data_IF_838870232505
#
_entry.id   IF_838870232505
#
_cell.length_a   1.000
_cell.length_b   1.000
_cell.length_c   1.000
_cell.angle_alpha   90.00
_cell.angle_beta   90.00
_cell.angle_gamma   90.00
#
_symmetry.space_group_name_H-M   'P 1'
#
loop_
_entity.id
_entity.type
_entity.pdbx_description
1 polymer ?
#
# COMPACT_ATOMS: atom_id res chain seq x y z
N UNK A 1 -18.25 -2.44 7.14
CA UNK A 1 -17.01 -3.58 7.58
C UNK A 1 -17.30 -4.06 9.33
N UNK A 2 -17.40 -2.97 10.35
CA UNK A 2 -17.85 -3.02 11.73
C UNK A 2 -19.26 -4.18 11.85
N UNK A 3 -20.27 -3.13 11.04
CA UNK A 3 -21.52 -4.24 10.98
C UNK A 3 -21.64 -5.93 10.76
N UNK A 4 -20.65 -5.91 9.46
CA UNK A 4 -20.99 -6.96 8.92
C UNK A 4 -20.01 -7.72 9.86
N UNK A 5 -19.02 -7.87 10.73
CA UNK A 5 -18.30 -8.09 11.76
C UNK A 5 -19.15 -8.51 13.06
N UNK A 6 -20.07 -7.71 13.15
CA UNK A 6 -20.83 -7.43 14.39
C UNK A 6 -21.36 -8.83 14.25
N UNK A 7 -21.96 -9.34 12.79
CA UNK A 7 -23.40 -10.05 12.61
C UNK A 7 -22.58 -11.94 12.07
N UNK A 8 -21.03 -11.46 12.25
CA UNK A 8 -20.63 -13.15 11.46
C UNK A 8 -20.34 -12.76 9.92
N UNK A 9 -20.58 -11.90 9.47
CA UNK A 9 -20.40 -11.75 7.76
C UNK A 9 -19.28 -11.54 7.27
N UNK A 10 -18.67 -12.16 6.37
CA UNK A 10 -17.67 -11.93 5.49
C UNK A 10 -17.81 -11.32 4.90
N UNK A 11 -16.62 -10.28 4.72
CA UNK A 11 -17.00 -8.74 3.82
C UNK A 11 -16.03 -8.56 2.57
N UNK A 12 -16.17 -7.83 1.69
CA UNK A 12 -15.18 -7.79 0.73
C UNK A 12 -15.12 -6.39 -0.02
N UNK A 13 -14.40 -5.67 0.79
CA UNK A 13 -14.42 -4.36 0.44
C UNK A 13 -14.14 -3.94 -1.40
N UNK A 14 -14.20 -3.40 -1.85
CA UNK A 14 -13.54 -3.03 -3.26
C UNK A 14 -13.79 -1.15 -2.82
N UNK A 15 -12.47 -0.94 -3.71
CA UNK A 15 -12.16 0.35 -3.60
C UNK A 15 -12.69 1.05 -4.69
N UNK A 16 -13.21 2.34 -4.69
CA UNK A 16 -14.40 3.34 -4.92
C UNK A 16 -13.81 3.59 -6.35
N UNK A 17 -12.40 3.53 -6.76
CA UNK A 17 -11.90 3.95 -8.11
C UNK A 17 -11.86 2.96 -9.28
N UNK A 18 -12.89 1.57 -8.94
CA UNK A 18 -12.72 0.65 -9.50
C UNK A 18 -13.43 0.79 -11.18
N UNK A 19 -13.35 0.08 -11.80
CA UNK A 19 -14.72 -0.28 -13.19
C UNK A 19 -15.73 -1.11 -12.50
N UNK A 20 -16.95 -0.78 -13.35
CA UNK A 20 -17.78 -2.14 -13.10
C UNK A 20 -17.39 -3.22 -13.33
N UNK A 21 -16.48 -4.12 -14.50
CA UNK A 21 -16.22 -5.35 -14.42
C UNK A 21 -14.94 -5.38 -13.59
N UNK A 22 -14.32 -4.61 -12.96
CA UNK A 22 -13.66 -5.25 -11.31
C UNK A 22 -14.62 -5.17 -10.11
N UNK A 23 -15.42 -4.36 -10.20
CA UNK A 23 -16.40 -4.44 -8.84
C UNK A 23 -17.55 -5.74 -9.45
N UNK A 24 -17.89 -6.21 -10.65
CA UNK A 24 -18.00 -7.39 -10.84
C UNK A 24 -17.79 -8.82 -10.83
N UNK A 25 -16.76 -8.52 -11.19
CA UNK A 25 -15.50 -9.87 -10.84
C UNK A 25 -15.51 -10.22 -9.55
N UNK A 26 -15.58 -8.78 -8.91
CA UNK A 26 -15.23 -9.49 -7.08
C UNK A 26 -16.80 -10.00 -6.23
N UNK A 27 -17.67 -9.78 -6.96
CA UNK A 27 -19.07 -10.01 -6.50
C UNK A 27 -19.51 -11.29 -7.02
N UNK A 28 -18.90 -11.36 -7.98
CA UNK A 28 -19.19 -12.93 -8.83
C UNK A 28 -18.19 -14.19 -8.10
N UNK A 29 -17.19 -13.39 -8.02
CA UNK A 29 -15.74 -14.60 -7.37
C UNK A 29 -15.84 -14.81 -5.50
N UNK A 30 -16.45 -13.90 -4.79
CA UNK A 30 -16.61 -14.02 -3.44
C UNK A 30 -18.38 -14.35 -3.03
N UNK A 31 -18.81 -14.79 -4.10
CA UNK A 31 -20.82 -15.15 -3.85
C UNK A 31 -21.23 -13.89 -3.07
N UNK A 32 -20.91 -12.74 -3.44
CA UNK A 32 -21.40 -11.86 -2.41
C UNK A 32 -23.05 -11.95 -2.59
N UNK A 33 -23.52 -11.87 -1.43
CA UNK A 33 -25.02 -11.77 -1.58
C UNK A 33 -25.76 -10.40 -1.15
N UNK A 34 -24.95 -9.57 -0.42
CA UNK A 34 -25.88 -8.18 -0.83
C UNK A 34 -24.35 -7.49 -1.28
N UNK A 35 -24.88 -5.87 -1.82
CA UNK A 35 -23.93 -4.82 -1.89
C UNK A 35 -24.15 -3.41 -1.01
N UNK A 36 -23.10 -3.03 -0.17
CA UNK A 36 -23.13 -1.56 0.36
C UNK A 36 -22.26 -0.42 -0.42
N UNK A 37 -22.85 0.30 -1.14
CA UNK A 37 -22.73 1.70 -1.77
C UNK A 37 -22.79 2.94 -1.36
N UNK A 38 -22.41 4.04 -1.95
CA UNK A 38 -22.86 5.21 -1.73
C UNK A 38 -23.44 5.42 -3.20
N UNK A 39 -24.60 6.52 -3.01
CA UNK A 39 -25.04 6.84 -4.33
C UNK A 39 -23.48 8.18 -5.01
N UNK A 40 -22.76 8.90 -4.67
CA UNK A 40 -21.79 9.38 -5.00
C UNK A 40 -20.78 9.11 -4.16
N UNK A 41 -19.51 9.47 -3.96
CA UNK A 41 -17.95 9.72 -3.55
C UNK A 41 -17.19 11.01 -3.64
N UNK A 42 -16.94 11.64 -3.08
CA UNK A 42 -16.32 13.06 -3.02
C UNK A 42 -15.36 12.78 -3.23
N UNK A 43 -14.52 13.07 -4.02
CA UNK A 43 -13.03 12.66 -4.64
C UNK A 43 -11.89 13.83 -5.12
N UNK A 44 -11.54 14.57 -4.83
CA UNK A 44 -10.78 16.20 -5.41
C UNK A 44 -11.58 16.88 -5.99
N UNK A 45 -12.60 17.17 -5.22
CA UNK A 45 -13.58 18.30 -5.66
C UNK A 45 -14.81 17.81 -6.59
N UNK A 46 -14.94 16.39 -7.01
CA UNK A 46 -15.69 15.65 -7.88
C UNK A 46 -16.52 14.90 -7.22
N UNK A 47 -18.17 14.61 -7.51
CA UNK A 47 -18.82 13.54 -7.30
C UNK A 47 -18.79 12.21 -8.26
N UNK A 48 -18.00 11.15 -7.90
CA UNK A 48 -18.29 9.84 -8.65
C UNK A 48 -19.12 9.03 -8.47
N UNK A 49 -19.94 8.31 -9.32
CA UNK A 49 -21.22 7.96 -9.56
C UNK A 49 -21.43 6.31 -9.07
N UNK A 50 -20.67 6.44 -7.23
CA UNK A 50 -20.76 4.74 -6.89
C UNK A 50 -21.73 3.93 -7.35
N UNK A 51 -22.58 3.93 -7.00
CA UNK A 51 -24.05 3.63 -7.51
C UNK A 51 -24.50 3.25 -9.02
N UNK A 52 -24.41 4.05 -10.03
CA UNK A 52 -23.93 3.26 -11.20
C UNK A 52 -22.81 2.77 -11.48
N UNK A 53 -22.04 2.97 -11.00
CA UNK A 53 -20.89 2.00 -10.90
C UNK A 53 -21.23 0.44 -10.85
N UNK A 54 -21.95 0.36 -9.64
CA UNK A 54 -22.79 -0.53 -9.40
C UNK A 54 -23.94 -1.27 -10.27
N UNK A 55 -24.59 -0.61 -10.58
CA UNK A 55 -25.74 -0.81 -11.64
C UNK A 55 -24.85 -1.35 -12.73
N UNK A 56 -23.93 -1.15 -13.40
CA UNK A 56 -23.02 -0.70 -14.78
C UNK A 56 -22.54 -2.49 -14.66
N UNK A 57 -22.24 -2.92 -13.23
CA UNK A 57 -21.56 -4.00 -12.90
C UNK A 57 -22.78 -5.05 -13.11
N UNK A 58 -23.89 -4.63 -12.37
CA UNK A 58 -24.89 -5.90 -12.58
C UNK A 58 -25.36 -6.71 -13.96
N UNK A 59 -24.99 -5.25 -15.14
CA UNK A 59 -25.84 -5.19 -16.34
C UNK A 59 -24.40 -6.41 -16.70
N UNK A 60 -23.33 -6.59 -16.41
CA UNK A 60 -22.22 -7.19 -17.34
C UNK A 60 -22.27 -8.59 -16.55
N UNK A 61 -23.28 -8.92 -15.56
CA UNK A 61 -23.66 -10.45 -15.74
C UNK A 61 -23.48 -11.29 -14.82
N UNK A 62 -23.83 -12.32 -14.20
CA UNK A 62 -23.28 -13.02 -13.09
C UNK A 62 -23.70 -12.60 -11.61
N UNK A 63 -24.25 -11.96 -11.15
CA UNK A 63 -24.61 -10.92 -10.16
C UNK A 63 -25.72 -11.69 -9.17
N UNK A 64 -26.51 -12.40 -9.81
CA UNK A 64 -27.98 -13.22 -9.55
C UNK A 64 -27.96 -13.29 -8.23
N UNK A 65 -26.96 -13.88 -7.61
CA UNK A 65 -27.01 -14.17 -5.63
C UNK A 65 -27.01 -13.14 -5.05
N UNK A 66 -27.26 -11.54 -5.68
CA UNK A 66 -27.31 -10.61 -5.17
C UNK A 66 -28.94 -9.95 -4.82
N UNK A 67 -29.45 -10.10 -3.44
CA UNK A 67 -30.58 -10.04 -3.56
C UNK A 67 -31.11 -8.08 -2.86
N UNK A 68 -29.43 -7.71 -2.27
CA UNK A 68 -30.03 -6.35 -1.97
C UNK A 68 -28.56 -5.49 -2.04
N UNK A 69 -29.28 -4.32 -2.32
CA UNK A 69 -28.06 -3.20 -2.65
C UNK A 69 -28.59 -2.04 -1.65
N UNK A 70 -27.62 -1.51 -0.58
CA UNK A 70 -27.77 -0.62 0.72
C UNK A 70 -27.26 0.59 0.13
N UNK A 71 -27.73 2.16 -0.35
CA UNK A 71 -27.42 2.98 -0.96
C UNK A 71 -27.24 3.97 0.57
N UNK A 72 -26.05 4.55 0.73
CA UNK A 72 -26.03 5.79 1.01
C UNK A 72 -26.06 6.91 0.74
N UNK A 73 -26.72 8.06 0.97
CA UNK A 73 -27.06 9.28 0.21
C UNK A 73 -26.00 10.10 0.59
N UNK A 74 -24.75 10.10 0.09
CA UNK A 74 -23.37 10.58 0.57
C UNK A 74 -23.74 12.37 0.48
N UNK A 75 -24.09 12.64 -1.14
CA UNK A 75 -24.39 13.68 -1.53
C UNK A 75 -25.96 13.81 -2.17
N UNK A 76 -26.53 15.33 -2.42
CA UNK A 76 -27.79 15.29 -2.71
C UNK A 76 -28.01 14.64 -4.43
N UNK A 77 -27.47 14.37 -5.32
CA UNK A 77 -26.85 14.12 -6.06
C UNK A 77 -28.12 12.93 -6.45
N UNK A 78 -29.19 12.55 -7.12
CA UNK A 78 -30.24 11.46 -7.02
C UNK A 78 -29.67 10.42 -7.74
N UNK A 79 -29.92 9.35 -7.20
CA UNK A 79 -29.18 8.14 -8.53
C UNK A 79 -30.44 6.98 -8.62
N UNK A 80 -30.27 6.61 -9.40
CA UNK A 80 -31.06 5.32 -9.81
C UNK A 80 -31.43 4.23 -9.01
N UNK A 81 -32.44 3.69 -8.44
CA UNK A 81 -33.29 2.91 -7.85
C UNK A 81 -33.72 1.94 -8.45
N UNK A 82 -33.20 0.11 -8.43
CA UNK A 82 -34.25 -0.40 -8.80
C UNK A 82 -34.91 -1.52 -7.73
N UNK A 83 -36.35 -1.18 -8.32
CA UNK A 83 -37.28 -1.38 -7.44
C UNK A 83 -36.86 -3.09 -7.07
N UNK A 84 -37.57 -3.16 -5.41
CA UNK A 84 -37.42 -4.68 -4.82
C UNK A 84 -35.89 -4.94 -4.27
N UNK A 85 -35.23 -3.94 -4.78
CA UNK A 85 -33.36 -4.43 -4.87
C UNK A 85 -32.79 -3.75 -4.04
N UNK A 86 -32.71 -2.44 -4.38
CA UNK A 86 -32.28 -1.34 -3.88
C UNK A 86 -32.99 -0.47 -2.57
N UNK A 87 -32.35 -0.29 -1.60
CA UNK A 87 -33.02 0.65 -0.37
C UNK A 87 -31.92 1.29 -0.29
N UNK A 88 -32.64 2.80 0.09
CA UNK A 88 -31.78 3.84 1.22
C UNK A 88 -31.31 3.21 2.30
N UNK A 89 -29.82 3.91 3.03
CA UNK A 89 -29.68 3.55 4.03
C UNK A 89 -30.98 4.06 5.48
N UNK A 90 -31.93 5.25 4.83
CA UNK A 90 -32.82 5.21 5.87
C UNK A 90 -33.92 4.37 5.47
N UNK A 91 -34.72 3.77 4.69
CA UNK A 91 -35.07 3.05 4.50
C UNK A 91 -34.62 1.69 4.83
N UNK A 92 -33.75 1.04 4.79
CA UNK A 92 -32.95 -0.06 5.32
C UNK A 92 -33.24 -0.08 7.12
N UNK A 93 -32.79 1.12 7.71
CA UNK A 93 -33.10 1.60 9.14
C UNK A 93 -34.12 1.86 9.62
N UNK A 94 -35.41 1.91 9.08
CA UNK A 94 -36.48 2.16 9.41
C UNK A 94 -36.88 1.42 10.30
N UNK A 95 -37.50 1.93 11.19
CA UNK A 95 -37.61 0.68 12.47
C UNK A 95 -37.05 -0.50 13.02
N UNK A 96 -36.03 -0.86 13.02
CA UNK A 96 -35.10 -1.30 13.21
C UNK A 96 -34.49 -1.21 14.62
N UNK A 97 -34.50 -2.10 15.07
CA UNK A 97 -33.25 -1.97 16.66
C UNK A 97 -32.36 -1.40 16.74
N UNK A 98 -32.42 -0.58 18.02
CA UNK A 98 -30.59 0.30 17.89
C UNK A 98 -29.88 -1.22 18.73
N UNK A 99 -30.40 -1.85 19.17
CA UNK A 99 -29.42 -3.03 19.67
C UNK A 99 -29.16 -4.28 18.83
N UNK A 100 -28.24 -4.58 18.60
CA UNK A 100 -27.86 -5.90 17.79
C UNK A 100 -26.59 -6.58 18.89
N UNK A 101 -26.79 -7.55 19.03
CA UNK A 101 -25.75 -8.41 19.88
C UNK A 101 -24.70 -8.86 19.20
N UNK A 102 -23.55 -8.82 19.23
CA UNK A 102 -22.14 -9.58 18.56
C UNK A 102 -22.39 -11.13 18.43
N UNK A 103 -22.49 -11.33 16.95
CA UNK A 103 -22.58 -12.91 16.89
C UNK A 103 -20.92 -13.61 17.44
N UNK A 104 -21.51 -14.97 17.98
CA UNK A 104 -20.19 -15.63 18.76
C UNK A 104 -19.87 -16.73 17.47
N UNK A 105 -18.47 -16.37 16.91
CA UNK A 105 -17.83 -17.31 16.00
C UNK A 105 -16.31 -17.51 16.29
N UNK A 106 -16.01 -18.35 15.93
CA UNK A 106 -14.72 -19.30 15.70
C UNK A 106 -13.51 -18.28 15.51
N UNK A 107 -12.56 -18.79 15.96
CA UNK A 107 -11.44 -18.08 16.01
C UNK A 107 -11.34 -17.96 14.76
N UNK A 108 -10.79 -19.13 13.93
CA UNK A 108 -10.64 -19.11 12.36
C UNK A 108 -11.96 -18.57 11.52
N UNK A 109 -12.91 -18.15 11.90
CA UNK A 109 -13.95 -17.69 11.43
C UNK A 109 -13.60 -16.51 10.07
N UNK A 110 -13.83 -16.34 9.24
CA UNK A 110 -13.38 -15.51 7.48
C UNK A 110 -13.99 -14.03 8.54
N UNK A 111 -13.22 -13.03 8.49
CA UNK A 111 -13.28 -11.68 8.83
C UNK A 111 -13.34 -11.05 7.45
N UNK A 112 -12.89 -11.47 6.56
CA UNK A 112 -13.01 -10.71 5.12
C UNK A 112 -12.25 -11.45 3.81
N UNK A 113 -12.45 -10.74 2.90
CA UNK A 113 -12.16 -11.52 1.95
C UNK A 113 -11.07 -9.90 0.56
N UNK A 114 -10.07 -9.69 0.83
CA UNK A 114 -9.51 -8.56 0.45
C UNK A 114 -8.37 -9.02 -1.06
N UNK A 115 -9.25 -8.65 -2.39
CA UNK A 115 -8.35 -8.64 -4.12
C UNK A 115 -7.06 -8.00 -4.25
N UNK A 116 -6.25 -8.48 -3.94
CA UNK A 116 -5.18 -8.05 -4.87
C UNK A 116 -4.67 -8.36 -6.19
N UNK A 117 -4.00 -8.04 -6.78
CA UNK A 117 -3.47 -7.98 -8.31
C UNK A 117 -2.77 -9.46 -8.25
N UNK A 118 -3.08 -10.19 -9.53
CA UNK A 118 -2.78 -11.85 -9.27
C UNK A 118 -1.33 -11.88 -10.45
N UNK A 119 -0.14 -12.11 -10.66
CA UNK A 119 0.69 -12.14 -12.16
C UNK A 119 0.14 -13.29 -12.71
N UNK A 120 -1.01 -13.65 -12.76
CA UNK A 120 -1.88 -14.53 -13.88
C UNK A 120 -2.90 -13.20 -14.31
N UNK A 121 -3.04 -12.15 -14.10
CA UNK A 121 -3.78 -11.55 -14.06
C UNK A 121 -5.19 -11.35 -13.59
N UNK A 122 -5.69 -12.55 -13.16
CA UNK A 122 -6.67 -12.81 -11.99
C UNK A 122 -6.77 -12.36 -10.68
N UNK A 123 -7.66 -11.62 -10.31
CA UNK A 123 -7.09 -11.27 -8.96
C UNK A 123 -7.30 -12.50 -7.79
N UNK A 124 -6.43 -12.01 -6.80
CA UNK A 124 -6.74 -12.84 -5.58
C UNK A 124 -7.42 -12.61 -4.41
N UNK A 125 -8.31 -13.66 -3.85
CA UNK A 125 -9.05 -12.92 -2.60
C UNK A 125 -8.46 -13.12 -2.13
N UNK A 126 -7.71 -12.65 -0.83
CA UNK A 126 -7.02 -12.86 0.26
C UNK A 126 -7.94 -12.82 1.44
N UNK A 127 -7.94 -14.43 1.87
CA UNK A 127 -8.65 -14.56 2.64
C UNK A 127 -8.32 -14.06 4.32
N UNK A 128 -8.57 -13.40 5.60
CA UNK A 128 -8.56 -13.34 6.67
C UNK A 128 -9.14 -13.80 8.14
N UNK A 129 -8.87 -14.65 9.01
CA UNK A 129 -9.40 -14.68 10.03
C UNK A 129 -10.15 -13.96 11.46
N UNK A 130 -10.88 -14.09 11.89
CA UNK A 130 -11.32 -13.05 12.76
C UNK A 130 -10.12 -12.48 13.87
N UNK A 131 -9.79 -13.60 14.84
CA UNK A 131 -9.03 -13.35 16.09
C UNK A 131 -7.74 -13.61 15.80
N UNK A 132 -6.71 -13.74 14.80
CA UNK A 132 -5.43 -13.50 14.39
C UNK A 132 -5.15 -12.47 14.64
N UNK A 133 -6.15 -12.42 12.85
CA UNK A 133 -5.96 -10.85 12.60
C UNK A 133 -5.92 -9.74 13.55
N UNK A 134 -7.23 -9.83 13.67
CA UNK A 134 -7.59 -8.34 15.12
C UNK A 134 -6.72 -8.38 16.16
N UNK A 135 -6.00 -9.55 16.79
CA UNK A 135 -4.93 -9.62 18.19
C UNK A 135 -3.34 -8.91 16.73
N UNK A 136 -3.45 -9.58 16.05
CA UNK A 136 -1.92 -8.69 15.31
C UNK A 136 -2.36 -7.09 15.13
N UNK A 137 -3.41 -6.82 14.80
CA UNK A 137 -3.97 -5.52 14.33
C UNK A 137 -3.27 -4.64 15.48
N UNK A 138 -4.18 -4.89 16.67
CA UNK A 138 -3.89 -4.39 18.13
C UNK A 138 -3.14 -4.14 18.32
N UNK A 139 -1.77 -5.33 18.61
CA UNK A 139 -0.26 -5.48 18.89
C UNK A 139 0.22 -4.56 18.31
N UNK A 140 0.44 -4.49 16.56
CA UNK A 140 1.33 -3.68 15.53
C UNK A 140 1.21 -2.52 15.79
N UNK A 141 -0.72 -1.94 16.44
CA UNK A 141 -1.02 -0.83 16.74
C UNK A 141 -0.14 -0.21 17.87
N UNK A 142 -0.11 -1.18 18.53
CA UNK A 142 0.81 -0.91 20.53
C UNK A 142 2.17 -0.34 20.05
N UNK A 143 2.65 -1.50 19.07
CA UNK A 143 3.93 -1.69 19.21
C UNK A 143 4.92 -0.73 18.18
N UNK A 144 4.72 -0.57 17.01
CA UNK A 144 4.79 0.31 15.98
C UNK A 144 5.00 1.80 16.34
N UNK A 145 3.54 2.10 17.27
CA UNK A 145 3.34 3.57 16.84
C UNK A 145 3.34 3.93 18.55
N UNK A 146 3.75 3.20 19.47
CA UNK A 146 3.90 3.62 20.91
C UNK A 146 3.20 4.52 21.39
N UNK A 147 1.73 3.24 21.08
CA UNK A 147 0.36 4.21 20.93
C UNK A 147 0.20 4.72 22.81
N UNK A 148 0.04 5.92 23.08
CA UNK A 148 -0.61 6.38 24.54
C UNK A 148 -2.04 6.53 24.20
N UNK A 149 -2.89 6.87 25.28
CA UNK A 149 -4.07 6.92 25.68
C UNK A 149 -4.19 8.51 25.53
N UNK A 150 -3.56 9.25 24.98
CA UNK A 150 -4.13 10.60 24.54
C UNK A 150 -3.85 10.90 23.20
N UNK A 151 -3.16 9.71 22.47
CA UNK A 151 -2.84 9.83 21.11
C UNK A 151 -3.97 10.20 20.30
N UNK A 152 -3.89 11.25 19.28
CA UNK A 152 -4.99 11.45 17.85
C UNK A 152 -3.98 10.55 16.72
N UNK A 153 -4.40 9.56 16.58
CA UNK A 153 -4.03 8.43 15.14
C UNK A 153 -4.46 9.04 14.23
N UNK A 154 -3.72 9.28 12.98
CA UNK A 154 -4.36 9.04 11.56
C UNK A 154 -3.68 8.60 10.86
N UNK A 155 -4.23 7.56 10.07
CA UNK A 155 -3.64 6.63 8.49
C UNK A 155 -4.49 7.45 7.63
N UNK A 156 -3.99 7.94 6.81
CA UNK A 156 -4.61 8.24 5.55
C UNK A 156 -5.10 7.36 4.19
N UNK A 157 -4.73 6.48 4.52
CA UNK A 157 -5.50 5.08 3.75
C UNK A 157 -6.48 4.94 3.33
N UNK A 158 -6.62 4.40 2.46
CA UNK A 158 -8.26 4.31 2.02
C UNK A 158 -8.43 2.85 2.29
N UNK A 159 -10.24 2.65 2.35
CA UNK A 159 -10.53 1.24 3.39
C UNK A 159 -10.53 0.23 2.24
N UNK A 160 -10.68 0.60 1.23
CA UNK A 160 -10.57 -0.17 -0.65
C UNK A 160 -9.12 -1.49 0.09
N UNK A 161 -8.07 -0.50 0.45
CA UNK A 161 -6.53 -1.55 0.69
C UNK A 161 -6.68 -2.04 1.98
N UNK A 162 -5.45 -2.81 2.28
CA UNK A 162 -5.14 -3.65 3.34
C UNK A 162 -4.98 -2.99 4.16
N UNK A 163 -3.92 -1.82 4.41
CA UNK A 163 -3.49 -0.79 5.04
C UNK A 163 -4.97 0.19 6.06
N UNK A 164 -5.89 0.45 5.11
CA UNK A 164 -7.11 1.42 5.21
C UNK A 164 -8.03 -0.36 6.33
N UNK A 165 -8.04 -1.28 6.16
CA UNK A 165 -8.67 -2.26 6.95
C UNK A 165 -7.71 -2.23 8.19
N UNK A 166 -6.34 -2.48 8.42
CA UNK A 166 -5.86 -2.46 9.47
C UNK A 166 -5.36 -1.46 10.36
N UNK A 167 -5.34 -0.28 9.61
CA UNK A 167 -4.87 0.94 10.57
C UNK A 167 -5.79 2.07 10.42
N UNK A 168 -7.00 1.63 10.09
CA UNK A 168 -8.03 2.83 9.90
C UNK A 168 -9.60 2.14 10.65
N UNK A 169 -9.74 0.83 10.24
CA UNK A 169 -10.85 0.31 10.64
C UNK A 169 -11.07 -0.72 11.84
N UNK A 170 -9.83 -1.68 12.09
CA UNK A 170 -9.68 -2.52 12.83
C UNK A 170 -8.96 -2.40 14.21
N UNK A 171 -7.59 -1.91 13.73
CA UNK A 171 -6.42 -1.87 14.89
C UNK A 171 -6.52 -0.72 15.77
N UNK A 172 -7.21 0.58 15.35
CA UNK A 172 -7.04 1.79 15.78
C UNK A 172 -8.50 1.37 17.28
N UNK A 173 -9.58 0.81 16.63
CA UNK A 173 -10.79 0.56 17.33
C UNK A 173 -9.78 -0.52 18.40
N UNK A 174 -9.78 -1.14 17.85
CA UNK A 174 -9.27 -2.45 18.87
C UNK A 174 -8.51 -2.17 20.06
N UNK A 175 -7.70 -0.97 19.54
CA UNK A 175 -6.19 -0.36 20.51
C UNK A 175 -7.58 0.63 21.23
N UNK A 176 -8.76 0.77 21.37
CA UNK A 176 -8.70 2.08 21.91
C UNK A 176 -8.53 3.58 21.52
N UNK A 177 -8.09 3.47 20.05
CA UNK A 177 -7.48 4.86 19.79
C UNK A 177 -8.54 6.00 19.32
N UNK A 178 -8.25 7.43 19.76
CA UNK A 178 -8.63 8.59 18.73
C UNK A 178 -8.35 8.52 18.15
N UNK A 179 -8.93 8.72 16.56
CA UNK A 179 -8.33 8.76 15.32
C UNK A 179 -9.34 9.65 14.21
N UNK A 180 -8.19 10.33 13.44
CA UNK A 180 -9.31 11.39 12.34
C UNK A 180 -9.46 10.25 11.03
N UNK A 181 -10.98 10.21 10.56
CA UNK A 181 -11.01 9.92 9.82
C UNK A 181 -11.52 10.47 8.22
N UNK A 182 -10.87 10.45 7.16
CA UNK A 182 -10.51 11.23 6.57
C UNK A 182 -10.89 10.82 4.95
N UNK A 183 -11.88 11.65 4.43
CA UNK A 183 -12.18 11.92 2.93
C UNK A 183 -11.69 12.71 1.87
N UNK A 184 -11.14 12.32 0.68
CA UNK A 184 -10.28 13.10 0.29
C UNK A 184 -9.37 12.80 -0.48
N UNK A 185 -8.26 13.29 -0.76
CA UNK A 185 -6.86 13.53 -1.50
C UNK A 185 -6.10 14.72 -0.70
N UNK A 186 -4.88 14.42 -0.86
CA UNK A 186 -3.84 14.82 -0.26
C UNK A 186 -3.73 16.59 -1.15
N UNK A 187 -4.01 16.84 -2.20
CA UNK A 187 -3.81 18.15 -2.44
C UNK A 187 -5.43 19.12 -3.36
N UNK A 188 -6.09 18.41 -2.22
CA UNK A 188 -7.21 19.07 -2.66
C UNK A 188 -7.93 19.12 -1.35
N UNK A 189 -8.46 20.80 -1.32
CA UNK A 189 -8.50 21.89 -1.66
C UNK A 189 -7.31 22.45 -2.18
N UNK A 190 -5.91 21.84 -1.51
CA UNK A 190 -5.19 22.34 -1.60
C UNK A 190 -3.52 21.15 -1.03
N UNK A 191 -2.47 21.68 -1.31
CA UNK A 191 -1.42 20.63 -0.25
C UNK A 191 -1.09 20.88 0.77
N UNK A 192 -1.41 22.02 1.30
CA UNK A 192 -1.72 22.46 2.93
C UNK A 192 -2.36 21.66 3.52
N UNK A 193 -3.51 21.07 3.12
CA UNK A 193 -4.50 20.23 4.07
C UNK A 193 -4.24 19.47 5.06
N UNK A 194 -3.47 18.65 4.54
CA UNK A 194 -2.69 17.58 5.43
C UNK A 194 -2.29 18.46 6.92
N UNK A 195 -1.56 19.09 6.71
CA UNK A 195 -0.71 19.97 7.64
C UNK A 195 -1.61 20.63 8.62
N UNK A 196 -2.52 21.39 7.32
CA UNK A 196 -4.12 22.18 8.13
C UNK A 196 -4.45 20.94 9.38
N UNK A 197 -4.95 19.75 8.67
CA UNK A 197 -5.70 18.52 9.36
C UNK A 197 -4.84 18.38 11.13
N UNK A 198 -3.44 18.12 10.61
CA UNK A 198 -2.58 17.92 11.89
C UNK A 198 -2.82 18.85 13.21
N UNK A 199 -2.65 20.18 12.55
CA UNK A 199 -2.90 21.17 13.69
C UNK A 199 -4.04 21.85 13.89
N UNK A 200 -4.90 21.40 13.31
CA UNK A 200 -6.45 21.44 13.89
C UNK A 200 -6.87 20.23 14.78
N UNK A 201 -6.59 19.16 14.34
CA UNK A 201 -7.08 17.93 14.93
C UNK A 201 -6.32 17.60 16.35
N UNK A 202 -4.81 18.26 16.10
CA UNK A 202 -4.12 18.00 17.51
C UNK A 202 -3.45 16.76 17.04
N UNK A 203 -3.25 15.97 15.85
CA UNK A 203 -2.69 14.55 15.31
C UNK A 203 -1.22 14.40 15.71
N UNK A 204 -0.86 13.52 16.81
CA UNK A 204 -0.06 13.21 17.14
C UNK A 204 1.21 11.57 16.52
N UNK A 205 -0.09 11.00 16.26
CA UNK A 205 0.74 10.22 14.88
C UNK A 205 0.08 9.86 13.36
N UNK A 206 0.91 10.62 12.88
CA UNK A 206 0.75 10.21 11.32
C UNK A 206 1.33 9.14 10.57
N UNK A 207 0.36 8.63 9.52
CA UNK A 207 0.73 7.49 8.95
C UNK A 207 0.12 7.20 7.24
N UNK A 208 1.16 7.83 6.56
CA UNK A 208 1.14 7.99 5.16
C UNK A 208 1.53 7.22 4.33
N UNK A 209 1.38 7.17 3.10
CA UNK A 209 2.55 6.65 1.69
C UNK A 209 3.05 7.25 1.21
N UNK A 210 4.82 7.32 1.07
CA UNK A 210 5.70 7.60 0.40
C UNK A 210 5.12 8.27 -1.07
N UNK A 211 4.51 7.61 -1.62
CA UNK A 211 3.90 8.39 -2.83
C UNK A 211 3.18 9.73 -2.72
N UNK A 212 2.38 10.05 -1.25
CA UNK A 212 1.54 11.44 -0.46
C UNK A 212 2.62 11.96 -0.48
N UNK A 213 3.73 11.70 0.20
CA UNK A 213 5.00 12.74 0.48
C UNK A 213 5.51 13.54 -0.52
N UNK A 214 6.05 12.63 -1.64
CA UNK A 214 6.73 13.09 -2.76
C UNK A 214 5.46 14.05 -3.27
N UNK A 215 4.72 13.83 -3.59
CA UNK A 215 3.62 14.84 -3.88
C UNK A 215 3.23 15.84 -3.53
N UNK A 216 3.04 15.94 -2.32
CA UNK A 216 3.48 16.67 -1.04
C UNK A 216 5.01 18.18 -0.97
N UNK A 217 6.01 17.20 -1.06
CA UNK A 217 7.42 17.74 -1.33
C UNK A 217 6.97 18.94 -2.35
N UNK A 218 6.77 18.00 -3.87
CA UNK A 218 6.80 18.64 -4.98
C UNK A 218 5.79 20.12 -4.63
N UNK A 219 4.72 19.86 -3.94
CA UNK A 219 3.70 21.12 -4.04
C UNK A 219 4.53 22.03 -2.74
N UNK A 220 5.01 21.41 -2.16
CA UNK A 220 5.48 22.68 -0.96
C UNK A 220 6.79 23.46 -1.46
N UNK A 221 7.55 22.99 -2.88
CA UNK A 221 8.47 23.50 -4.11
C UNK A 221 8.47 24.76 -4.63
N UNK A 222 6.60 24.39 -4.85
CA UNK A 222 6.02 24.97 -5.74
C UNK A 222 5.40 26.46 -5.13
N UNK A 223 5.24 25.76 -4.02
CA UNK A 223 4.21 27.22 -2.99
C UNK A 223 4.34 27.17 -2.01
N UNK A 224 5.51 27.94 -1.25
CA UNK A 224 6.13 27.98 0.38
C UNK A 224 4.60 29.01 1.35
N UNK A 225 3.52 28.68 0.74
CA UNK A 225 2.26 28.72 1.55
C UNK A 225 1.94 27.56 2.11
N UNK A 226 2.02 26.51 1.44
CA UNK A 226 1.69 25.18 1.54
C UNK A 226 2.62 24.53 2.33
N UNK A 227 4.01 24.65 2.56
CA UNK A 227 4.94 24.54 2.80
C UNK A 227 4.58 23.70 4.65
N UNK A 228 5.06 22.59 5.42
CA UNK A 228 4.69 22.19 6.16
C UNK A 228 4.90 22.99 7.53
N UNK A 229 6.29 24.01 7.32
CA UNK A 229 6.67 24.69 8.33
C UNK A 229 5.80 25.89 8.74
N UNK A 230 4.25 26.01 8.05
CA UNK A 230 3.22 27.50 8.12
C UNK A 230 2.43 26.83 8.98
N UNK A 231 2.29 25.39 9.64
CA UNK A 231 1.25 25.31 10.10
C UNK A 231 2.32 24.54 11.32
N UNK A 232 1.18 24.50 12.37
CA UNK A 232 1.24 24.08 13.81
C UNK A 232 1.55 22.40 13.92
N UNK A 233 3.15 21.47 13.69
CA UNK A 233 3.00 20.66 13.91
C UNK A 233 3.79 19.59 14.91
N UNK A 234 3.53 20.64 16.18
CA UNK A 234 4.53 20.27 16.99
C UNK A 234 3.64 19.31 17.90
N UNK A 235 2.31 18.82 17.77
CA UNK A 235 1.41 17.73 18.14
C UNK A 235 2.31 16.34 17.92
N UNK A 236 2.58 16.57 16.69
CA UNK A 236 3.45 15.40 16.20
C UNK A 236 4.63 14.31 17.58
N UNK A 237 4.12 13.27 17.36
CA UNK A 237 4.90 12.33 18.44
C UNK A 237 5.81 11.29 17.44
N UNK A 238 4.97 10.66 16.45
CA UNK A 238 5.51 9.81 15.73
C UNK A 238 5.19 9.71 14.17
N UNK A 239 5.83 9.55 12.92
CA UNK A 239 5.33 9.60 11.82
C UNK A 239 5.64 7.93 11.20
N UNK A 240 4.88 7.78 9.99
CA UNK A 240 4.99 6.37 9.87
C UNK A 240 4.70 6.54 8.42
N UNK A 241 5.66 4.95 7.39
CA UNK A 241 5.41 5.01 5.76
C UNK A 241 4.84 3.33 5.72
N UNK A 242 3.83 3.72 4.44
CA UNK A 242 3.12 2.00 4.35
C UNK A 242 3.18 2.22 2.59
N UNK A 243 3.30 1.22 2.44
CA UNK A 243 2.89 0.61 0.82
C UNK A 243 3.53 0.30 0.15
N UNK A 244 4.80 1.60 -0.11
CA UNK A 244 6.11 1.03 -0.64
C UNK A 244 7.56 1.35 -0.05
N UNK A 245 8.67 1.27 -0.56
CA UNK A 245 9.42 1.43 0.28
C UNK A 245 10.08 3.40 0.03
N UNK A 246 10.31 4.07 0.83
CA UNK A 246 10.54 5.31 0.45
C UNK A 246 12.06 5.73 0.52
N UNK A 247 12.36 6.49 0.00
CA UNK A 247 13.87 6.52 -0.74
C UNK A 247 14.26 7.75 0.59
N UNK A 248 15.64 7.69 0.61
CA UNK A 248 16.48 8.40 2.24
C UNK A 248 15.79 9.57 2.07
N UNK A 249 16.23 10.65 0.72
CA UNK A 249 15.69 11.94 0.51
C UNK A 249 14.21 12.16 1.23
N UNK A 250 13.24 11.74 0.16
CA UNK A 250 12.01 11.73 0.84
C UNK A 250 11.79 11.65 2.26
N UNK A 251 12.23 10.46 3.15
CA UNK A 251 12.08 9.99 4.34
C UNK A 251 12.86 11.45 5.41
N UNK A 252 14.32 11.87 4.51
CA UNK A 252 14.93 13.43 5.61
C UNK A 252 14.20 14.28 5.30
N UNK A 253 13.20 14.78 4.11
CA UNK A 253 12.28 15.71 3.73
C UNK A 253 10.92 15.39 5.34
N UNK A 254 10.59 14.04 4.71
CA UNK A 254 9.62 13.95 5.83
C UNK A 254 9.89 13.93 7.22
N UNK A 255 11.09 13.70 8.04
CA UNK A 255 11.83 14.00 8.90
C UNK A 255 12.30 15.43 9.66
N UNK A 256 12.86 15.81 8.55
CA UNK A 256 12.68 17.56 8.85
C UNK A 256 12.00 18.55 9.31
N UNK A 257 10.85 18.25 7.81
CA UNK A 257 9.83 19.56 7.76
C UNK A 257 8.70 19.38 8.17
N UNK A 258 8.50 17.40 8.44
CA UNK A 258 6.97 17.57 9.18
C UNK A 258 7.52 16.95 10.57
N UNK A 259 8.31 15.94 10.89
CA UNK A 259 8.60 15.78 12.12
C UNK A 259 9.39 16.50 13.00
N UNK A 260 10.10 17.61 12.23
CA UNK A 260 10.91 19.05 13.43
C UNK A 260 12.18 18.24 13.79
N UNK A 261 12.97 17.19 13.08
CA UNK A 261 13.52 16.31 13.76
C UNK A 261 13.67 15.55 14.67
N UNK A 262 12.81 15.82 15.44
CA UNK A 262 12.23 15.12 16.59
C UNK A 262 11.50 13.89 16.69
N UNK A 263 10.31 13.82 15.87
CA UNK A 263 9.71 12.61 15.65
C UNK A 263 10.18 11.34 15.28
N UNK A 264 10.54 10.37 15.32
CA UNK A 264 10.64 8.70 15.21
C UNK A 264 10.17 8.42 13.30
N UNK A 265 10.44 8.19 12.39
CA UNK A 265 9.82 7.54 11.43
C UNK A 265 9.91 5.60 11.48
N UNK A 266 8.28 5.63 11.61
CA UNK A 266 8.29 3.56 11.71
C UNK A 266 8.17 3.57 10.06
N UNK A 267 9.22 2.90 9.29
CA UNK A 267 8.95 2.66 7.71
C UNK A 267 8.70 1.15 8.20
N UNK A 268 7.34 0.94 7.45
CA UNK A 268 6.66 -0.15 7.66
C UNK A 268 6.75 -0.82 6.43
N UNK A 269 7.67 -2.64 7.03
CA UNK A 269 6.96 -3.69 5.87
C UNK A 269 6.04 -4.38 6.48
N UNK A 270 5.01 -4.45 5.17
CA UNK A 270 3.92 -5.40 5.45
C UNK A 270 3.36 -5.87 4.02
N UNK A 271 2.35 -6.79 4.14
CA UNK A 271 1.48 -7.03 2.91
C UNK A 271 -0.22 -7.16 3.50
N UNK A 272 -1.22 -7.65 2.27
CA UNK A 272 -1.93 -7.84 2.44
C UNK A 272 -2.09 -9.31 2.71
N UNK A 273 -1.42 -10.20 2.55
CA UNK A 273 -1.29 -11.42 3.32
C UNK A 273 -0.74 -11.86 4.60
N UNK A 274 0.13 -10.77 5.14
CA UNK A 274 0.43 -10.44 6.53
C UNK A 274 -0.28 -10.27 7.40
N UNK A 275 -1.46 -9.11 7.05
CA UNK A 275 -2.20 -8.44 7.83
C UNK A 275 -2.25 -7.42 8.27
N UNK A 276 -1.12 -7.23 8.78
CA UNK A 276 -0.73 -6.31 9.81
C UNK A 276 1.37 -6.14 9.35
N UNK A 277 1.79 -5.16 10.07
CA UNK A 277 2.97 -5.24 10.30
C UNK A 277 4.27 -6.40 10.57
N UNK A 278 4.77 -6.77 10.07
CA UNK A 278 6.48 -7.43 10.00
C UNK A 278 7.52 -7.51 10.33
N UNK A 279 7.69 -6.49 9.50
CA UNK A 279 9.34 -5.61 9.49
C UNK A 279 9.24 -4.16 9.82
N UNK A 280 9.72 -3.59 10.76
CA UNK A 280 9.63 -1.67 11.19
C UNK A 280 10.61 -1.53 12.12
N UNK A 281 10.47 -0.23 12.36
CA UNK A 281 11.38 0.19 13.59
C UNK A 281 10.56 0.46 14.94
N UNK A 282 10.98 0.12 15.99
CA UNK A 282 10.03 0.83 17.19
C UNK A 282 10.63 1.85 18.12
N UNK A 283 9.74 2.46 18.28
CA UNK A 283 10.01 4.05 18.68
C UNK A 283 10.88 3.93 19.89
N UNK A 284 12.08 4.86 19.64
CA UNK A 284 12.90 4.81 20.89
C UNK A 284 13.61 3.61 21.26
N UNK A 285 13.47 2.05 20.81
CA UNK A 285 14.44 1.37 21.06
C UNK A 285 15.27 0.79 19.66
N UNK A 286 14.27 1.20 18.35
CA UNK A 286 14.87 0.77 17.51
C UNK A 286 15.92 1.98 16.89
N UNK A 287 17.25 2.21 16.55
CA UNK A 287 17.67 3.01 15.64
C UNK A 287 17.91 3.15 13.94
N UNK A 288 17.30 3.91 13.63
CA UNK A 288 16.74 4.66 12.54
C UNK A 288 17.45 4.68 11.26
N UNK A 289 17.16 3.99 10.06
CA UNK A 289 18.22 4.06 8.97
C UNK A 289 16.99 5.07 7.93
N UNK A 290 17.29 5.79 7.28
CA UNK A 290 16.46 6.26 6.28
C UNK A 290 16.46 4.86 4.48
N UNK A 291 15.33 5.09 4.79
CA UNK A 291 14.67 4.19 3.47
C UNK A 291 15.07 2.29 4.18
N UNK A 292 15.15 2.09 5.38
CA UNK A 292 15.11 0.77 5.59
C UNK A 292 13.84 0.53 6.84
N UNK A 293 13.25 -0.39 6.44
CA UNK A 293 12.54 -0.98 7.50
C UNK A 293 13.02 -1.83 8.59
N UNK A 294 14.46 -1.65 8.71
CA UNK A 294 15.00 -2.45 10.53
C UNK A 294 14.96 -3.61 10.64
N UNK A 295 14.38 -4.04 11.64
CA UNK A 295 14.28 -5.07 11.94
C UNK A 295 12.63 -5.92 12.29
N UNK A 296 12.26 -8.00 12.11
CA UNK A 296 11.29 -8.14 12.26
C UNK A 296 10.89 -7.86 13.58
N UNK A 297 9.76 -7.58 13.80
CA UNK A 297 8.57 -7.62 15.19
C UNK A 297 8.79 -8.44 15.60
N UNK A 298 9.05 -8.92 17.12
CA UNK A 298 8.85 -9.70 18.09
C UNK A 298 7.49 -10.54 17.48
N UNK A 299 8.44 -12.10 17.51
CA UNK A 299 7.61 -13.25 16.58
C UNK A 299 7.67 -13.79 15.45
N UNK A 300 8.27 -12.88 14.64
CA UNK A 300 8.41 -12.55 12.99
C UNK A 300 9.68 -12.91 13.01
N UNK A 301 10.12 -13.87 12.39
CA UNK A 301 11.23 -14.87 11.91
C UNK A 301 11.29 -14.82 10.29
N UNK A 302 11.84 -13.54 10.24
CA UNK A 302 12.45 -12.83 8.65
C UNK A 302 13.78 -13.42 8.30
N UNK A 303 13.68 -13.71 7.21
CA UNK A 303 15.05 -14.28 6.54
C UNK A 303 15.44 -13.87 5.36
N UNK A 304 16.66 -13.81 4.55
CA UNK A 304 16.77 -13.32 3.05
C UNK A 304 17.49 -14.90 2.52
N UNK A 305 16.76 -15.22 1.60
CA UNK A 305 17.18 -16.91 0.74
C UNK A 305 17.74 -16.67 -0.33
N UNK A 306 18.52 -17.75 -0.77
CA UNK A 306 18.63 -18.38 -1.93
C UNK A 306 17.33 -18.17 -2.79
N UNK A 307 17.47 -18.74 -4.21
CA UNK A 307 16.42 -19.78 -4.54
C UNK A 307 16.11 -21.09 -4.66
N UNK A 308 16.92 -21.65 -3.05
CA UNK A 308 16.93 -22.92 -2.87
C UNK A 308 16.72 -23.04 -1.63
N UNK A 309 16.33 -21.60 -0.71
CA UNK A 309 15.66 -21.52 0.45
C UNK A 309 16.85 -21.72 1.59
N UNK A 310 17.97 -21.60 1.35
CA UNK A 310 19.37 -21.19 2.18
C UNK A 310 19.04 -20.21 2.44
N UNK A 311 19.71 -20.25 3.57
CA UNK A 311 19.93 -18.48 4.12
C UNK A 311 21.08 -18.21 3.52
N UNK A 312 21.06 -16.48 3.56
CA UNK A 312 22.00 -16.07 3.09
C UNK A 312 22.60 -15.04 3.93
N UNK A 313 23.75 -14.35 3.89
CA UNK A 313 24.66 -13.77 5.20
C UNK A 313 24.60 -12.54 4.97
N UNK A 314 24.11 -11.24 6.20
CA UNK A 314 24.01 -10.09 5.77
C UNK A 314 25.60 -9.65 4.78
N UNK A 315 24.95 -8.41 3.85
CA UNK A 315 25.10 -7.87 2.91
C UNK A 315 24.49 -8.67 1.73
N UNK A 316 23.93 -9.67 1.47
CA UNK A 316 23.46 -10.40 0.77
C UNK A 316 22.16 -10.07 0.31
N UNK A 317 21.95 -9.73 -1.07
CA UNK A 317 20.45 -9.75 -1.48
C UNK A 317 20.02 -11.05 -2.03
N UNK A 318 18.63 -10.77 -1.84
CA UNK A 318 17.88 -12.32 -2.28
C UNK A 318 16.55 -12.49 -1.62
N UNK A 319 15.81 -13.17 -1.53
CA UNK A 319 14.28 -13.67 -1.38
C UNK A 319 13.75 -13.11 0.15
N UNK A 320 13.14 -12.56 -0.06
CA UNK A 320 12.41 -12.50 1.99
C UNK A 320 11.28 -13.48 2.02
N UNK A 321 11.82 -14.11 3.11
CA UNK A 321 11.12 -14.88 3.63
C UNK A 321 10.47 -14.89 4.75
N UNK A 322 9.03 -15.42 5.57
CA UNK A 322 9.14 -15.70 6.66
C UNK A 322 8.61 -17.02 7.26
N UNK A 323 9.65 -17.68 7.84
CA UNK A 323 9.97 -19.29 8.45
C UNK A 323 8.87 -19.78 9.46
N UNK A 324 8.03 -19.17 9.91
CA UNK A 324 7.22 -19.07 10.80
C UNK A 324 5.83 -18.75 11.42
N UNK A 325 4.82 -19.87 11.31
CA UNK A 325 3.71 -19.04 11.28
C UNK A 325 3.34 -17.55 12.09
N UNK A 326 2.41 -16.47 11.92
CA UNK A 326 1.73 -15.56 12.92
C UNK A 326 0.52 -14.87 13.05
N UNK A 327 -0.03 -14.66 14.00
CA UNK A 327 -1.32 -14.81 13.86
C UNK A 327 -2.00 -13.78 12.90
N UNK A 328 -1.78 -13.00 12.17
CA UNK A 328 -2.61 -12.36 11.33
C UNK A 328 -2.14 -13.41 9.65
N UNK A 329 -1.26 -13.96 9.47
CA UNK A 329 -1.07 -14.94 8.72
C UNK A 329 -2.37 -14.97 7.32
N UNK A 330 -1.94 -15.25 6.37
CA UNK A 330 -2.82 -15.28 4.82
C UNK A 330 -4.02 -16.73 5.48
N UNK A 331 -4.71 -16.94 5.63
CA UNK A 331 -5.63 -18.29 5.71
C UNK A 331 -5.22 -19.54 4.31
N UNK A 332 -6.18 -18.55 3.37
CA UNK A 332 -6.03 -18.87 2.04
C UNK A 332 -6.27 -18.23 0.56
N UNK A 333 -6.30 -18.04 -0.04
CA UNK A 333 -6.94 -17.39 -1.46
C UNK A 333 -8.27 -18.28 -1.43
N UNK A 334 -9.11 -17.03 -1.97
CA UNK A 334 -10.54 -17.75 -1.41
C UNK A 334 -11.03 -18.44 -2.75
N UNK A 335 -11.85 -19.36 -2.63
CA UNK A 335 -12.08 -20.84 -3.33
C UNK A 335 -11.04 -21.40 -4.10
N UNK A 336 -9.73 -21.01 -3.92
CA UNK A 336 -8.34 -21.68 -4.64
C UNK A 336 -7.04 -21.73 -3.61
N UNK A 337 -7.61 -22.56 -3.02
CA UNK A 337 -6.14 -23.11 -1.87
C UNK A 337 -4.97 -23.63 -2.24
N UNK A 338 -5.34 -24.23 -3.74
CA UNK A 338 -4.04 -24.64 -4.56
C UNK A 338 -3.32 -23.67 -4.52
N UNK A 339 -4.07 -22.52 -5.64
CA UNK A 339 -3.01 -21.65 -5.84
C UNK A 339 -2.64 -20.80 -4.96
N UNK A 340 -2.78 -20.95 -3.46
CA UNK A 340 -2.76 -20.32 -2.32
C UNK A 340 -1.39 -20.96 -1.64
N UNK A 341 -1.27 -22.36 -1.84
CA UNK A 341 0.32 -23.11 -1.49
C UNK A 341 1.21 -23.40 -2.77
N UNK A 342 0.75 -22.99 -3.98
CA UNK A 342 1.71 -22.74 -4.75
C UNK A 342 2.32 -21.17 -4.87
N UNK A 343 1.43 -20.39 -4.61
CA UNK A 343 2.60 -18.90 -4.34
C UNK A 343 2.53 -18.78 -3.68
N UNK A 344 2.56 -19.07 -1.89
CA UNK A 344 2.66 -18.94 -0.23
C UNK A 344 4.02 -19.71 0.02
N UNK A 345 3.80 -20.93 -0.41
CA UNK A 345 4.60 -21.61 0.25
C UNK A 345 4.90 -22.89 -0.85
N UNK A 346 5.57 -22.38 -1.86
CA UNK A 346 6.34 -23.09 -3.00
C UNK A 346 7.25 -24.71 -2.64
N UNK A 347 6.78 -25.75 -3.71
CA UNK A 347 7.75 -26.78 -3.19
C UNK A 347 9.04 -26.82 -3.21
N UNK A 348 9.71 -25.67 -3.85
CA UNK A 348 10.89 -25.02 -4.16
C UNK A 348 11.68 -24.78 -2.95
N UNK A 349 11.08 -24.19 -2.13
CA UNK A 349 11.64 -23.69 -0.58
C UNK A 349 11.10 -24.42 0.25
N UNK A 350 10.56 -25.76 0.33
CA UNK A 350 10.38 -27.24 1.32
C UNK A 350 8.65 -26.79 1.69
N UNK A 351 7.60 -26.09 0.81
CA UNK A 351 6.40 -26.04 1.21
C UNK A 351 6.22 -25.46 2.62
N UNK A 352 6.93 -24.91 3.36
CA UNK A 352 6.95 -24.53 4.74
C UNK A 352 7.13 -23.55 4.66
N UNK A 353 8.07 -22.36 4.31
CA UNK A 353 8.25 -21.36 4.52
C UNK A 353 7.41 -20.36 3.60
N UNK A 354 7.01 -19.26 4.10
CA UNK A 354 6.53 -18.07 3.37
C UNK A 354 7.17 -17.28 2.66
N UNK A 355 6.57 -17.22 1.63
CA UNK A 355 7.22 -16.72 0.62
C UNK A 355 6.71 -15.38 0.34
N UNK A 356 6.96 -14.04 0.98
CA UNK A 356 6.90 -13.02 0.43
C UNK A 356 6.62 -11.88 -0.74
N UNK A 357 7.67 -13.21 -1.86
CA UNK A 357 7.48 -12.57 -2.95
C UNK A 357 7.86 -11.06 -3.33
N UNK A 358 8.98 -10.66 -2.31
CA UNK A 358 9.81 -9.38 -2.46
C UNK A 358 11.42 -9.63 -2.07
N UNK A 359 12.21 -8.97 -3.01
CA UNK A 359 13.52 -8.80 -2.48
C UNK A 359 14.21 -8.31 -1.18
N UNK A 360 15.07 -8.51 -0.85
CA UNK A 360 15.28 -7.37 -0.02
C UNK A 360 17.27 -8.09 0.60
N UNK A 361 17.53 -6.97 1.28
CA UNK A 361 18.95 -7.16 1.50
C UNK A 361 19.33 -6.89 3.07
N UNK A 362 19.80 -7.33 4.32
CA UNK A 362 20.32 -6.97 5.11
C UNK A 362 21.32 -6.05 5.36
N UNK A 363 21.52 -4.93 6.36
CA UNK A 363 22.86 -4.27 6.42
C UNK A 363 24.35 -5.36 6.78
N UNK A 364 25.29 -4.92 6.40
CA UNK A 364 26.12 -6.01 7.15
C UNK A 364 26.67 -5.28 8.62
N UNK A 365 26.31 -4.21 8.94
CA UNK A 365 26.62 -4.10 10.42
C UNK A 365 25.37 -4.00 11.10
N UNK A 366 24.37 -4.12 10.89
CA UNK A 366 22.72 -4.04 11.97
C UNK A 366 22.14 -5.29 11.60
N UNK A 367 22.37 -5.94 10.32
CA UNK A 367 21.50 -6.87 9.41
C UNK A 367 19.74 -6.37 9.37
N UNK A 368 20.21 -5.10 9.55
CA UNK A 368 18.92 -4.44 9.04
C UNK A 368 18.43 -4.91 7.72
N UNK A 369 16.88 -5.15 7.35
CA UNK A 369 16.48 -5.30 6.71
C UNK A 369 15.91 -4.24 5.57
N UNK A 370 16.15 -4.29 4.34
CA UNK A 370 15.94 -2.93 2.86
C UNK A 370 15.23 -3.80 1.91
N UNK A 371 13.86 -3.67 1.77
CA UNK A 371 12.99 -4.06 0.78
C UNK A 371 13.73 -3.73 -0.80
N UNK A 372 14.16 -4.42 -1.65
CA UNK A 372 14.49 -3.75 -2.85
C UNK A 372 13.72 -4.05 -3.99
N UNK A 373 12.11 -3.93 -3.94
CA UNK A 373 11.08 -4.32 -4.51
C UNK A 373 10.86 -6.30 -5.01
N UNK A 374 9.57 -5.96 -5.80
CA UNK A 374 8.90 -7.33 -6.14
C UNK A 374 9.85 -8.22 -6.66
N UNK A 375 10.05 -9.68 -6.38
CA UNK A 375 10.94 -10.40 -7.34
C UNK A 375 10.34 -10.38 -8.44
N UNK A 376 9.27 -10.60 -8.90
CA UNK A 376 8.42 -10.48 -10.25
C UNK A 376 8.44 -9.47 -10.97
N UNK A 377 9.28 -8.18 -10.52
CA UNK A 377 9.97 -7.07 -11.15
C UNK A 377 10.97 -6.86 -10.92
N UNK A 378 11.80 -7.81 -11.22
CA UNK A 378 13.50 -8.15 -11.07
C UNK A 378 13.93 -8.14 -12.21
N UNK A 379 14.59 -7.58 -12.75
CA UNK A 379 15.27 -7.05 -14.48
C UNK A 379 16.13 -8.02 -14.15
N UNK A 380 16.80 -8.94 -15.45
CA UNK A 380 17.43 -10.15 -15.26
C UNK A 380 18.45 -9.05 -17.10
N UNK A 381 19.20 -8.54 -16.68
CA UNK A 381 20.07 -7.53 -17.56
C UNK A 381 21.40 -8.32 -17.46
N UNK A 382 21.55 -9.10 -18.36
CA UNK A 382 22.73 -9.58 -19.08
C UNK A 382 23.55 -10.32 -17.67
N UNK A 383 22.36 -11.56 -17.20
CA UNK A 383 22.58 -12.16 -15.92
C UNK A 383 22.26 -11.42 -14.62
N UNK A 384 22.54 -10.30 -14.68
CA UNK A 384 22.74 -9.22 -13.35
C UNK A 384 20.89 -9.11 -13.16
N UNK A 385 21.09 -9.60 -11.50
CA UNK A 385 19.67 -9.39 -11.43
C UNK A 385 19.10 -7.85 -10.58
N UNK A 386 18.63 -6.89 -10.92
CA UNK A 386 18.46 -6.02 -10.43
C UNK A 386 17.01 -5.32 -10.36
N UNK A 387 16.61 -5.07 -8.91
CA UNK A 387 15.31 -4.59 -8.38
C UNK A 387 15.24 -2.97 -9.57
N UNK A 388 13.80 -2.89 -10.04
CA UNK A 388 13.13 -1.45 -10.56
C UNK A 388 13.41 0.00 -9.92
N UNK A 389 13.38 -1.15 -8.88
CA UNK A 389 12.77 0.14 -7.62
C UNK A 389 14.48 0.60 -7.25
N UNK A 390 15.60 0.12 -7.41
CA UNK A 390 17.05 0.57 -7.11
C UNK A 390 17.66 1.44 -8.10
N UNK A 391 17.11 1.43 -9.33
CA UNK A 391 16.90 2.26 -10.32
C UNK A 391 16.13 3.36 -10.48
N UNK A 392 14.71 3.24 -10.15
CA UNK A 392 13.69 4.31 -9.78
C UNK A 392 14.55 5.25 -8.91
N UNK A 393 14.83 4.77 -7.41
CA UNK A 393 15.24 5.35 -6.66
C UNK A 393 16.83 5.92 -6.66
N UNK A 394 17.38 5.83 -7.94
CA UNK A 394 18.63 6.00 -8.37
C UNK A 394 18.35 7.60 -9.24
N UNK A 395 17.36 7.35 -10.08
CA UNK A 395 16.79 8.37 -11.47
C UNK A 395 15.96 9.38 -10.22
N UNK A 396 15.03 9.19 -9.40
CA UNK A 396 14.52 10.51 -8.35
C UNK A 396 15.82 10.92 -7.46
N UNK A 397 17.05 10.52 -7.18
CA UNK A 397 17.79 10.86 -5.89
C UNK A 397 18.46 11.94 -6.89
N UNK A 398 17.95 12.22 -8.58
CA UNK A 398 18.74 13.71 -9.09
C UNK A 398 17.19 14.28 -9.31
N UNK A 399 17.64 15.04 -7.80
CA UNK A 399 16.54 15.88 -7.46
C UNK A 399 16.43 17.21 -7.94
N UNK A 400 17.16 17.64 -8.89
CA UNK A 400 17.41 19.31 -9.49
C UNK A 400 16.75 18.94 -10.95
N UNK A 401 16.56 17.41 -11.40
CA UNK A 401 16.06 17.23 -12.79
C UNK A 401 14.37 16.31 -12.40
N UNK A 402 14.53 15.16 -11.56
CA UNK A 402 13.91 14.32 -11.92
C UNK A 402 12.68 14.15 -10.70
N UNK A 403 11.61 14.50 -10.87
CA UNK A 403 10.36 14.46 -9.66
C UNK A 403 9.72 12.84 -9.66
N UNK A 404 9.57 12.10 -10.36
CA UNK A 404 9.11 10.38 -10.72
C UNK A 404 9.90 9.74 -11.55
N UNK A 405 9.96 8.50 -10.96
CA UNK A 405 10.52 7.74 -12.22
C UNK A 405 9.74 5.95 -11.55
N UNK A 406 9.28 5.41 -13.16
CA UNK A 406 8.80 3.88 -12.95
C UNK A 406 10.00 3.57 -13.84
N UNK A 407 10.25 2.14 -13.68
CA UNK A 407 10.95 1.21 -14.47
C UNK A 407 10.42 -0.01 -14.92
N UNK A 408 10.61 -0.89 -15.86
CA UNK A 408 10.06 -1.98 -16.68
C UNK A 408 11.38 -2.38 -17.22
N UNK A 409 11.27 -4.23 -17.41
CA UNK A 409 11.66 -4.84 -18.01
C UNK A 409 11.44 -4.84 -19.53
N UNK A 410 12.09 -4.97 -20.82
CA UNK A 410 11.53 -4.83 -21.81
C UNK A 410 12.52 -6.04 -22.43
N UNK A 411 11.65 -7.27 -23.41
CA UNK A 411 12.84 -8.15 -23.93
C UNK A 411 14.05 -7.28 -24.57
N UNK A 412 14.98 -8.29 -24.72
CA UNK A 412 15.94 -7.71 -25.75
C UNK A 412 17.31 -8.30 -26.03
N UNK A 413 17.35 -8.70 -27.05
CA UNK A 413 17.92 -10.13 -28.15
C UNK A 413 19.78 -10.04 -27.58
N UNK A 414 19.97 -9.33 -26.82
CA UNK A 414 21.69 -9.18 -26.51
C UNK A 414 21.65 -9.61 -25.25
N UNK A 415 20.81 -8.79 -24.33
CA UNK A 415 20.79 -8.91 -22.52
C UNK A 415 19.83 -9.81 -22.19
N UNK A 416 19.12 -10.67 -22.90
CA UNK A 416 17.83 -11.11 -22.23
C UNK A 416 16.67 -10.01 -21.71
N UNK A 417 17.03 -8.97 -21.10
CA UNK A 417 16.14 -7.68 -20.72
C UNK A 417 17.11 -6.74 -20.92
N UNK A 418 16.65 -5.38 -21.29
CA UNK A 418 16.71 -4.36 -21.30
C UNK A 418 15.86 -3.43 -20.52
N UNK A 419 16.59 -1.86 -19.49
CA UNK A 419 16.09 -1.59 -18.60
C UNK A 419 15.24 -0.16 -19.68
N UNK A 420 14.09 -0.34 -19.33
CA UNK A 420 12.89 0.86 -19.87
C UNK A 420 12.64 1.80 -19.06
N UNK A 421 12.87 3.07 -18.14
CA UNK A 421 12.46 3.86 -17.66
C UNK A 421 11.54 5.30 -17.90
N UNK A 422 10.62 5.32 -17.55
CA UNK A 422 9.82 6.50 -17.80
C UNK A 422 10.11 7.63 -16.93
N UNK A 423 10.34 8.86 -17.37
CA UNK A 423 10.59 9.95 -16.42
C UNK A 423 9.89 10.67 -16.18
N UNK A 424 9.33 11.51 -15.14
CA UNK A 424 8.51 12.95 -14.96
C UNK A 424 9.56 13.92 -14.62
N UNK A 425 9.54 14.77 -15.43
CA UNK A 425 10.72 15.92 -15.01
C UNK A 425 9.98 17.02 -14.39
N UNK A 426 10.76 17.53 -13.16
CA UNK A 426 10.36 18.70 -12.75
C UNK A 426 10.32 19.99 -13.77
N UNK A 427 10.12 20.14 -14.36
CA UNK A 427 10.20 20.90 -16.11
C UNK A 427 9.39 20.60 -16.95
N UNK A 428 9.11 21.33 -17.83
CA UNK A 428 8.60 21.05 -19.47
C UNK A 428 8.91 19.99 -20.12
N UNK A 429 8.18 18.90 -20.68
CA UNK A 429 8.63 18.21 -21.88
C UNK A 429 9.40 18.38 -22.18
N UNK A 430 10.77 17.93 -22.63
CA UNK A 430 12.12 18.11 -23.56
C UNK A 430 11.29 17.34 -24.79
N UNK A 431 12.20 17.90 -25.86
CA UNK A 431 12.02 17.38 -27.54
C UNK A 431 13.27 17.41 -27.94
N UNK A 432 13.43 16.45 -28.99
CA UNK A 432 14.81 16.67 -29.92
C UNK A 432 15.99 16.50 -29.36
N UNK A 433 16.86 16.63 -29.96
CA UNK A 433 18.50 16.69 -28.89
C UNK A 433 18.59 16.86 -27.01
N UNK A 434 17.48 18.28 -27.38
CA UNK A 434 17.14 18.23 -25.33
C UNK A 434 16.66 17.41 -24.88
N UNK A 435 16.13 16.22 -25.43
CA UNK A 435 15.43 14.83 -25.13
C UNK A 435 16.23 14.09 -24.85
N UNK A 436 17.30 13.62 -25.58
CA UNK A 436 18.66 12.92 -26.01
C UNK A 436 19.42 13.40 -24.68
N UNK A 437 19.85 14.59 -24.99
CA UNK A 437 20.77 14.91 -23.97
C UNK A 437 20.62 14.59 -22.44
N UNK A 438 19.28 14.40 -21.88
CA UNK A 438 18.73 14.70 -20.72
C UNK A 438 18.75 12.81 -20.56
N UNK A 439 18.25 12.16 -21.28
CA UNK A 439 17.79 10.40 -21.39
C UNK A 439 19.82 10.31 -21.15
N UNK A 440 20.90 10.54 -21.78
CA UNK A 440 22.15 10.61 -21.59
C UNK A 440 22.32 11.11 -20.47
N UNK A 441 22.16 11.92 -19.41
CA UNK A 441 22.63 12.15 -18.23
C UNK A 441 21.91 11.73 -17.02
N UNK A 442 20.84 11.72 -17.21
CA UNK A 442 20.26 10.51 -16.51
C UNK A 442 20.60 9.20 -16.35
N UNK A 443 21.06 8.62 -17.43
CA UNK A 443 22.15 7.14 -17.94
C UNK A 443 22.76 7.18 -17.40
N UNK A 444 23.93 8.48 -17.57
CA UNK A 444 25.40 8.07 -17.28
C UNK A 444 25.22 8.38 -15.41
N UNK A 445 24.00 9.30 -14.67
CA UNK A 445 23.56 9.63 -13.47
C UNK A 445 23.58 8.37 -12.85
N UNK A 446 22.46 6.97 -13.22
CA UNK A 446 22.23 5.93 -12.73
C UNK A 446 23.28 4.71 -12.45
N UNK A 447 24.16 4.81 -14.02
CA UNK A 447 25.39 4.42 -13.72
C UNK A 447 26.38 4.72 -13.02
N UNK A 448 26.61 5.61 -12.40
CA UNK A 448 27.39 6.39 -11.07
C UNK A 448 26.92 6.09 -9.94
N UNK A 449 25.74 5.76 -9.81
CA UNK A 449 24.99 5.18 -8.36
C UNK A 449 24.78 3.84 -8.47
N UNK A 450 25.13 3.04 -9.28
CA UNK A 450 24.28 1.77 -9.11
C UNK A 450 25.68 1.37 -9.36
N UNK A 451 26.24 1.27 -10.73
CA UNK A 451 27.72 0.73 -11.55
C UNK A 451 27.43 0.55 -12.99
N UNK A 452 28.26 0.39 -13.27
CA UNK A 452 28.27 0.46 -15.00
C UNK A 452 28.10 -0.80 -15.65
N UNK A 453 27.82 -1.78 -15.11
CA UNK A 453 26.84 -2.96 -15.34
C UNK A 453 25.49 -2.50 -16.10
N UNK A 454 24.93 -1.72 -16.19
CA UNK A 454 23.69 -0.75 -16.84
C UNK A 454 23.98 -1.10 -18.35
N UNK A 455 24.91 -0.40 -18.46
CA UNK A 455 25.64 0.64 -19.47
C UNK A 455 25.67 -0.32 -20.72
N UNK A 456 25.50 -1.80 -20.92
CA UNK A 456 26.33 -2.45 -21.80
C UNK A 456 24.30 -2.88 -22.50
N UNK A 457 23.60 -1.84 -22.79
CA UNK A 457 22.79 -1.92 -23.62
C UNK A 457 23.30 -1.46 -24.88
N UNK A 458 23.07 -2.14 -25.98
CA UNK A 458 23.92 -2.51 -27.38
C UNK A 458 23.10 -0.71 -28.13
N UNK A 459 24.18 -0.11 -28.83
CA UNK A 459 24.13 0.84 -29.44
C UNK A 459 23.20 2.34 -29.51
N UNK A 460 23.46 3.00 -29.79
CA UNK A 460 22.97 4.33 -29.85
C UNK A 460 21.70 4.85 -30.32
N UNK A 461 21.01 3.65 -31.32
CA UNK A 461 19.45 3.67 -31.78
C UNK A 461 18.60 3.96 -30.73
N UNK A 462 18.55 3.07 -29.90
CA UNK A 462 17.50 2.73 -29.10
C UNK A 462 16.86 3.31 -27.76
N UNK A 463 16.00 4.07 -27.96
CA UNK A 463 15.20 4.38 -26.76
C UNK A 463 14.85 4.13 -25.59
N UNK A 464 15.72 3.56 -24.97
CA UNK A 464 15.38 2.71 -23.63
C UNK A 464 15.33 3.90 -22.40
N UNK A 465 15.05 4.90 -22.38
CA UNK A 465 14.92 5.88 -21.71
C UNK A 465 13.66 6.96 -22.08
N UNK A 466 12.37 7.09 -21.99
CA UNK A 466 11.30 8.07 -22.36
C UNK A 466 11.22 9.11 -21.10
N UNK A 467 11.34 10.09 -21.68
CA UNK A 467 11.36 11.47 -21.15
C UNK A 467 9.70 12.05 -21.20
#
# INVERSE_FOLDING_TARGET
>A
MQACARIGATHSVVFGGFSAKAVQERIVDAGAVAVITANYQLRGGKELPLKAIVDDAFALGGCDAVHSVLVFERTATATAMAEGRDLTFAQALDGQSDVCEPETVDAEHPLFILYTSGSTGKPKGVQHASAGYLLWAKMTMEWTFDLQPDDVFWCTADIGWITGHTYVTYGPLAAGATQVVFEGVPTYPNAGRFWDMIARHGVTIFYTAPTAIRSLIKAAEADEKIHPRQYDLSSLRVLGTVGEPINPEAWMWYHRNVGGERCPIVDTFWQTETGGHVITPLPGATPLVPGSCTLPLPGIFAAIVDETGNDLPNGAGGILVIKKPWPSMIRTIWGDPERFKKSYFPPELGGRIYLAGDGAVRSEDRGYFRITGRIDDVLNVSGHRMGTMEIESALVAKTDLVAEAAVVGRPDDVTGEAICAFVVLKRSRPTGEEAQAIAKELRDWVGKQIGPCLLYTSDAADDSLRV
#
